data_IF_405194661665
#
_entry.id   IF_405194661665
#
_cell.length_a   1.000
_cell.length_b   1.000
_cell.length_c   1.000
_cell.angle_alpha   90.00
_cell.angle_beta   90.00
_cell.angle_gamma   90.00
#
_symmetry.space_group_name_H-M   'P 1'
#
loop_
_entity.id
_entity.type
_entity.pdbx_description
1 polymer ?
#
# COMPACT_ATOMS: atom_id res chain seq x y z
N UNK A 1 -14.05 9.21 21.15
CA UNK A 1 -12.67 9.72 20.47
C UNK A 1 -12.78 10.81 20.35
N UNK A 2 -11.77 12.07 20.13
CA UNK A 2 -12.40 13.19 20.12
C UNK A 2 -11.62 13.28 19.16
N UNK A 3 -12.83 14.72 18.01
CA UNK A 3 -12.02 14.77 16.68
C UNK A 3 -10.71 14.62 15.69
N UNK A 4 -9.72 15.15 16.89
CA UNK A 4 -8.18 15.02 16.96
C UNK A 4 -7.96 13.60 16.51
N UNK A 5 -8.67 13.06 17.64
CA UNK A 5 -8.07 10.80 18.21
C UNK A 5 -8.55 10.53 16.61
N UNK A 6 -9.66 10.81 16.06
CA UNK A 6 -10.41 10.37 14.71
C UNK A 6 -9.30 10.58 13.59
N UNK A 7 -8.77 11.47 13.21
CA UNK A 7 -7.71 11.80 11.85
C UNK A 7 -6.88 11.49 11.88
N UNK A 8 -6.28 11.38 13.45
CA UNK A 8 -5.11 10.88 14.07
C UNK A 8 -4.58 9.33 13.65
N UNK A 9 -6.03 8.63 13.74
CA UNK A 9 -6.05 7.49 13.20
C UNK A 9 -6.31 6.97 11.91
N UNK A 10 -7.16 7.86 11.17
CA UNK A 10 -7.26 7.70 9.91
C UNK A 10 -6.17 8.56 8.84
N UNK A 11 -5.55 8.99 9.12
CA UNK A 11 -4.08 9.72 8.81
C UNK A 11 -2.90 8.30 8.87
N UNK A 12 -3.31 7.71 9.81
CA UNK A 12 -2.76 6.72 9.95
C UNK A 12 -2.95 4.98 9.45
N UNK A 13 -4.39 4.68 9.10
CA UNK A 13 -3.89 4.01 7.70
C UNK A 13 -4.42 4.28 6.54
N UNK A 14 -4.13 5.62 6.73
CA UNK A 14 -4.11 6.00 5.13
C UNK A 14 -2.64 5.55 4.62
N UNK A 15 -1.93 6.18 5.85
CA UNK A 15 -0.42 6.22 5.59
C UNK A 15 0.17 4.83 5.25
N UNK A 16 -0.37 3.91 6.04
CA UNK A 16 0.01 2.32 5.90
C UNK A 16 -0.72 1.92 4.88
N UNK A 17 -2.00 2.39 4.46
CA UNK A 17 -2.13 2.28 2.96
C UNK A 17 -1.21 2.35 1.62
N UNK A 18 -1.22 3.68 1.76
CA UNK A 18 0.17 4.28 0.88
C UNK A 18 1.56 3.87 1.03
N UNK A 19 2.21 3.43 2.60
CA UNK A 19 3.22 2.23 2.53
C UNK A 19 2.92 1.22 1.69
N UNK A 20 1.87 0.53 1.84
CA UNK A 20 1.97 -0.96 1.34
C UNK A 20 1.72 -0.75 0.09
N UNK A 21 0.95 0.26 -0.90
CA UNK A 21 1.15 0.46 -2.07
C UNK A 21 2.78 0.70 -2.97
N UNK A 22 3.21 1.56 -2.06
CA UNK A 22 4.63 1.97 -2.37
C UNK A 22 5.52 0.83 -2.29
N UNK A 23 5.61 -0.43 -1.69
CA UNK A 23 6.43 -1.27 -1.14
C UNK A 23 6.10 -2.63 -1.97
N UNK A 24 4.84 -2.47 -2.97
CA UNK A 24 4.40 -3.82 -3.61
C UNK A 24 3.93 -3.57 -5.03
N UNK A 25 3.69 -2.32 -5.09
CA UNK A 25 3.00 -1.81 -6.65
C UNK A 25 3.90 -1.01 -7.21
N UNK A 26 3.96 0.25 -6.53
CA UNK A 26 5.07 1.20 -6.95
C UNK A 26 6.40 0.95 -7.61
N UNK A 27 6.71 0.42 -5.83
CA UNK A 27 8.44 0.25 -6.33
C UNK A 27 8.55 -1.01 -7.34
N UNK A 28 8.21 -1.70 -6.81
CA UNK A 28 8.15 -2.95 -8.02
C UNK A 28 8.03 -2.81 -10.22
N UNK A 29 7.05 -1.58 -9.97
CA UNK A 29 7.21 -1.17 -11.49
C UNK A 29 8.71 -0.10 -11.77
N UNK A 30 8.89 0.36 -10.75
CA UNK A 30 9.54 1.37 -11.30
C UNK A 30 10.69 1.02 -11.24
N UNK A 31 11.36 -0.31 -10.19
CA UNK A 31 12.34 -1.42 -10.78
C UNK A 31 12.39 -1.68 -11.94
N UNK A 32 11.74 -2.41 -12.20
CA UNK A 32 10.95 -2.86 -13.70
C UNK A 32 11.66 -2.06 -15.04
N UNK A 33 10.88 -0.86 -14.87
CA UNK A 33 11.18 -0.18 -16.13
C UNK A 33 13.12 0.37 -16.14
N UNK A 34 13.47 0.53 -14.45
CA UNK A 34 14.89 1.09 -14.90
C UNK A 34 15.77 -0.04 -15.69
N UNK A 35 14.85 -1.74 -14.92
CA UNK A 35 15.97 -2.48 -15.94
C UNK A 35 15.87 -3.30 -17.43
N UNK A 36 14.83 -2.55 -17.65
CA UNK A 36 14.27 -2.01 -19.27
C UNK A 36 15.59 -1.50 -19.91
N UNK A 37 16.09 -0.83 -19.58
CA UNK A 37 17.08 0.05 -20.89
C UNK A 37 18.40 -0.45 -20.52
N UNK A 38 19.22 -0.82 -21.78
CA UNK A 38 20.40 -1.25 -22.25
C UNK A 38 21.75 -0.62 -21.84
N UNK A 39 21.15 0.70 -22.39
CA UNK A 39 22.36 1.72 -22.43
C UNK A 39 22.83 2.39 -20.54
N UNK A 40 23.92 2.28 -20.93
CA UNK A 40 24.76 2.14 -19.57
C UNK A 40 24.35 3.98 -18.92
N UNK A 41 24.16 4.75 -19.63
CA UNK A 41 23.84 6.42 -19.20
C UNK A 41 22.72 6.32 -18.67
N UNK A 42 21.87 5.83 -19.41
CA UNK A 42 19.87 5.46 -19.32
C UNK A 42 20.06 4.73 -17.81
N UNK A 43 20.67 3.72 -17.69
CA UNK A 43 20.31 2.94 -16.72
C UNK A 43 21.19 3.40 -15.18
N UNK A 44 22.20 4.68 -15.61
CA UNK A 44 22.43 5.04 -14.36
C UNK A 44 21.50 6.26 -13.83
N UNK A 45 21.03 6.95 -15.04
CA UNK A 45 19.89 7.80 -14.85
C UNK A 45 18.76 7.47 -14.05
N UNK A 46 18.08 5.90 -14.77
CA UNK A 46 16.95 5.93 -14.24
C UNK A 46 17.15 5.32 -12.43
N UNK A 47 18.44 4.49 -12.28
CA UNK A 47 18.80 4.33 -11.18
C UNK A 47 18.83 5.18 -10.08
N UNK A 48 19.24 6.49 -10.13
CA UNK A 48 19.06 7.78 -9.33
C UNK A 48 17.59 8.09 -9.44
N UNK A 49 16.98 8.08 -10.46
CA UNK A 49 15.70 8.69 -10.41
C UNK A 49 14.76 7.83 -9.59
N UNK A 50 15.31 6.27 -9.62
CA UNK A 50 14.35 5.69 -8.95
C UNK A 50 14.28 5.73 -7.47
N UNK A 51 15.91 5.92 -7.15
CA UNK A 51 16.65 5.97 -5.63
C UNK A 51 15.62 7.24 -5.06
N UNK A 52 15.79 8.29 -5.61
CA UNK A 52 15.14 10.13 -5.36
C UNK A 52 13.71 9.95 -5.50
N UNK A 53 13.54 9.26 -5.93
CA UNK A 53 11.37 8.49 -5.86
C UNK A 53 11.20 7.70 -4.53
N UNK A 54 12.20 6.27 -4.19
CA UNK A 54 12.26 5.87 -2.92
C UNK A 54 12.03 6.94 -1.47
N UNK A 55 13.70 7.64 -1.72
CA UNK A 55 13.57 8.58 -0.62
C UNK A 55 12.34 8.94 -0.34
N UNK A 56 11.77 10.19 -1.66
CA UNK A 56 10.69 10.92 -1.28
C UNK A 56 9.08 10.11 -0.71
N UNK A 57 8.98 9.21 -1.60
CA UNK A 57 8.09 8.10 -0.82
C UNK A 57 7.81 7.83 0.64
N UNK A 58 9.10 7.52 1.08
CA UNK A 58 9.85 6.86 2.42
C UNK A 58 9.68 8.25 3.21
N UNK A 59 9.98 9.03 2.76
CA UNK A 59 10.19 10.70 3.87
C UNK A 59 8.79 11.20 4.29
N UNK A 60 7.66 10.63 3.16
CA UNK A 60 6.26 11.13 2.98
C UNK A 60 5.36 10.37 3.51
N UNK A 61 5.97 8.98 4.13
CA UNK A 61 4.56 8.21 4.71
C UNK A 61 5.61 8.18 6.37
N UNK A 62 6.78 8.41 6.11
CA UNK A 62 7.34 8.76 8.02
C UNK A 62 6.88 9.63 8.24
N UNK A 63 6.62 10.68 7.68
CA UNK A 63 5.70 12.22 8.42
C UNK A 63 4.32 11.78 8.13
N UNK A 64 3.79 10.79 7.58
CA UNK A 64 2.37 10.66 7.42
C UNK A 64 2.12 9.69 9.06
N UNK A 65 2.96 8.92 9.34
CA UNK A 65 2.71 8.14 10.43
C UNK A 65 3.31 8.50 12.00
N UNK A 66 4.57 9.49 11.89
CA UNK A 66 5.07 10.08 13.04
C UNK A 66 4.47 11.46 13.32
N UNK A 67 3.87 12.46 12.30
CA UNK A 67 3.31 13.68 12.88
C UNK A 67 2.01 14.05 12.48
N UNK A 68 1.15 12.79 12.53
CA UNK A 68 0.04 13.15 12.02
C UNK A 68 -1.01 14.52 12.77
N UNK A 69 -0.57 14.96 13.66
CA UNK A 69 -0.83 15.98 14.53
C UNK A 69 -0.68 17.46 13.81
N UNK A 70 0.51 16.99 13.23
CA UNK A 70 0.85 18.95 12.60
C UNK A 70 0.31 18.77 10.85
N UNK A 71 -0.29 17.71 10.53
CA UNK A 71 -1.07 17.31 9.48
C UNK A 71 -2.72 17.98 9.77
N UNK A 72 -3.49 17.92 11.03
CA UNK A 72 -4.66 18.23 11.31
C UNK A 72 -4.42 19.57 12.07
N UNK A 73 -2.93 19.99 12.43
CA UNK A 73 -3.11 21.22 13.01
C UNK A 73 -3.05 22.47 11.42
N UNK A 74 -2.24 21.77 10.47
CA UNK A 74 -2.27 22.71 9.11
C UNK A 74 -3.34 22.72 8.36
N UNK A 75 -4.59 21.53 8.01
CA UNK A 75 -5.68 21.28 7.65
C UNK A 75 -6.80 22.13 8.38
N UNK A 76 -6.73 22.02 9.33
CA UNK A 76 -7.34 22.36 10.61
C UNK A 76 -8.73 21.47 10.42
N UNK A 77 -7.98 20.32 10.44
CA UNK A 77 -9.51 18.83 10.19
C UNK A 77 -9.81 18.78 11.68
N UNK A 78 -9.47 19.11 12.71
CA UNK A 78 -10.14 19.02 13.98
C UNK A 78 -11.34 20.43 14.42
N UNK A 79 -11.49 21.28 13.48
CA UNK A 79 -11.90 22.47 13.86
C UNK A 79 -13.35 22.55 13.39
N UNK A 80 -13.94 23.48 13.82
CA UNK A 80 -15.92 23.09 13.06
C UNK A 80 -16.80 22.51 13.37
N UNK A 81 -16.31 21.56 14.34
CA UNK A 81 -17.61 20.97 15.00
C UNK A 81 -18.15 21.27 15.96
N UNK A 82 -19.30 21.15 16.33
CA UNK A 82 -19.77 21.76 17.48
C UNK A 82 -19.93 20.85 18.50
N UNK A 83 -19.38 19.62 18.30
CA UNK A 83 -19.13 18.89 19.73
C UNK A 83 -17.78 18.20 19.86
N UNK A 84 -17.11 18.67 21.14
CA UNK A 84 -15.42 18.11 21.12
C UNK A 84 -15.30 16.67 20.45
N UNK A 85 -16.35 15.78 20.92
CA UNK A 85 -16.03 14.13 20.66
C UNK A 85 -16.82 13.65 19.92
N UNK A 86 -16.65 12.73 19.20
CA UNK A 86 -17.57 11.51 18.67
C UNK A 86 -17.73 10.59 19.76
N UNK A 87 -19.25 11.02 19.52
CA UNK A 87 -20.12 9.59 20.37
C UNK A 87 -20.95 9.00 19.52
N UNK A 88 -20.11 7.67 18.43
CA UNK A 88 -20.85 6.97 17.61
C UNK A 88 -20.89 5.75 18.67
N UNK A 89 -22.19 4.90 19.04
CA UNK A 89 -21.96 3.97 19.74
C UNK A 89 -21.23 2.93 18.51
N UNK A 90 -20.23 1.83 19.44
CA UNK A 90 -19.15 0.98 19.10
C UNK A 90 -18.04 1.39 18.13
N UNK A 91 -17.83 3.26 17.78
CA UNK A 91 -17.31 3.93 17.38
C UNK A 91 -15.32 4.25 17.68
N UNK A 92 -14.81 3.13 18.38
CA UNK A 92 -13.74 2.82 19.04
C UNK A 92 -12.58 2.96 18.28
N UNK A 93 -11.19 3.96 18.50
CA UNK A 93 -10.25 3.48 18.00
C UNK A 93 -9.67 2.33 16.94
N UNK A 94 -9.99 1.22 18.23
CA UNK A 94 -9.56 0.23 17.53
C UNK A 94 -10.25 -0.56 16.19
N UNK A 95 -11.81 -0.05 16.24
CA UNK A 95 -12.80 -0.96 15.53
C UNK A 95 -12.70 -0.03 14.07
N UNK A 96 -11.71 1.45 14.42
CA UNK A 96 -11.59 2.12 13.33
C UNK A 96 -10.38 1.48 12.29
N UNK A 97 -9.36 1.06 13.26
CA UNK A 97 -8.46 0.56 12.44
C UNK A 97 -8.44 -0.82 12.13
N UNK A 98 -8.91 -1.23 12.72
CA UNK A 98 -10.13 -2.92 12.37
C UNK A 98 -11.11 -3.42 11.46
N UNK A 99 -11.64 -1.81 11.00
CA UNK A 99 -12.67 -1.63 9.38
C UNK A 99 -11.58 -1.07 8.38
N UNK A 100 -10.28 -0.61 8.88
CA UNK A 100 -9.52 0.27 8.00
C UNK A 100 -8.79 -0.90 7.62
N UNK A 101 -8.11 -1.80 8.35
CA UNK A 101 -7.34 -3.24 7.68
C UNK A 101 -7.97 -4.07 7.18
N UNK A 102 -9.66 -4.32 7.28
CA UNK A 102 -9.87 -5.34 6.17
C UNK A 102 -10.65 -4.37 4.69
N UNK A 103 -10.73 -2.93 4.65
CA UNK A 103 -10.98 -2.34 3.54
C UNK A 103 -9.54 -2.42 2.79
N UNK A 104 -8.46 -2.46 3.30
CA UNK A 104 -6.76 -2.12 2.28
C UNK A 104 -7.01 -3.52 2.37
N UNK A 105 -7.08 -4.78 2.80
CA UNK A 105 -6.87 -6.48 3.02
C UNK A 105 -7.51 -6.63 1.55
N UNK A 106 -9.01 -6.41 2.00
CA UNK A 106 -9.96 -6.57 0.99
C UNK A 106 -9.82 -5.83 -0.68
N UNK A 107 -9.02 -4.33 -0.27
CA UNK A 107 -8.80 -3.64 -1.98
C UNK A 107 -7.24 -4.83 -2.26
N UNK A 108 -6.47 -4.46 -1.86
CA UNK A 108 -5.18 -5.59 -2.04
C UNK A 108 -5.54 -6.98 -2.89
N UNK A 109 -6.55 -7.94 -2.35
CA UNK A 109 -7.06 -8.96 -2.69
C UNK A 109 -7.93 -8.73 -3.99
N UNK A 110 -8.74 -7.74 -3.98
CA UNK A 110 -9.35 -8.03 -5.05
C UNK A 110 -8.80 -7.61 -6.46
N UNK A 111 -7.95 -6.61 -6.47
CA UNK A 111 -7.22 -5.55 -7.12
C UNK A 111 -6.20 -6.34 -8.25
N UNK A 112 -5.33 -7.55 -7.39
CA UNK A 112 -4.45 -8.12 -7.42
C UNK A 112 -4.62 -10.04 -8.25
N UNK A 113 -5.94 -10.49 -7.61
CA UNK A 113 -6.21 -11.45 -7.88
C UNK A 113 -6.51 -12.16 -8.97
N UNK A 114 -6.71 -11.35 -9.74
CA UNK A 114 -7.43 -11.16 -11.66
C UNK A 114 -5.46 -11.41 -12.50
N UNK A 115 -4.94 -10.64 -12.09
CA UNK A 115 -3.45 -10.42 -12.11
C UNK A 115 -2.82 -11.53 -12.23
N UNK A 116 -2.62 -12.30 -10.81
CA UNK A 116 -1.96 -12.99 -10.26
C UNK A 116 -2.31 -14.29 -11.10
N UNK A 117 -3.74 -14.56 -11.22
CA UNK A 117 -4.22 -15.99 -12.06
C UNK A 117 -4.11 -15.24 -13.35
N UNK A 118 -4.01 -14.53 -14.08
CA UNK A 118 -3.97 -14.62 -15.32
C UNK A 118 -1.75 -14.41 -15.76
N UNK A 119 -1.37 -13.85 -14.99
CA UNK A 119 0.18 -13.89 -15.22
C UNK A 119 0.40 -15.36 -14.86
N UNK A 120 -0.04 -16.17 -14.03
CA UNK A 120 0.66 -17.60 -13.73
C UNK A 120 -0.35 -18.29 -14.82
N UNK A 121 -1.06 -18.27 -15.10
CA UNK A 121 -1.57 -18.91 -16.36
C UNK A 121 -0.65 -18.71 -17.85
N UNK A 122 -0.63 -17.84 -17.69
CA UNK A 122 0.20 -17.07 -19.51
C UNK A 122 1.79 -17.91 -19.15
N UNK A 123 2.24 -17.75 -17.73
CA UNK A 123 3.97 -18.36 -17.47
C UNK A 123 3.71 -20.06 -17.89
N UNK A 124 2.53 -20.60 -17.15
CA UNK A 124 2.81 -21.56 -17.44
C UNK A 124 2.45 -22.10 -18.89
N UNK A 125 2.05 -21.31 -19.79
CA UNK A 125 1.37 -21.45 -20.75
C UNK A 125 2.71 -21.19 -21.74
N UNK A 126 3.39 -20.32 -21.68
CA UNK A 126 4.74 -20.01 -22.28
C UNK A 126 5.50 -21.46 -22.06
N UNK A 127 6.19 -21.64 -21.13
CA UNK A 127 6.62 -22.98 -20.56
C UNK A 127 5.77 -24.34 -21.51
N UNK A 128 5.05 -24.49 -21.69
CA UNK A 128 4.98 -25.39 -22.51
C UNK A 128 4.91 -24.88 -24.15
N UNK A 129 4.29 -23.71 -24.82
CA UNK A 129 4.29 -23.58 -26.14
C UNK A 129 5.64 -23.69 -26.90
N UNK A 130 5.75 -24.15 -27.74
CA UNK A 130 6.63 -23.57 -28.97
C UNK A 130 6.61 -22.70 -29.81
N UNK A 131 5.68 -21.50 -29.60
CA UNK A 131 5.46 -20.67 -30.61
C UNK A 131 6.14 -19.48 -29.13
N UNK A 132 7.36 -18.46 -29.75
CA UNK A 132 7.59 -17.65 -29.13
C UNK A 132 6.47 -16.35 -28.95
N UNK A 133 5.65 -16.28 -28.24
CA UNK A 133 4.41 -15.58 -27.03
C UNK A 133 5.81 -14.55 -26.95
N UNK A 134 5.21 -12.70 -27.07
CA UNK A 134 5.92 -11.54 -26.55
C UNK A 134 6.11 -12.01 -24.68
N UNK A 135 7.37 -11.73 -24.37
CA UNK A 135 7.56 -11.76 -22.87
C UNK A 135 6.78 -10.55 -22.24
N UNK A 136 5.44 -10.77 -22.15
CA UNK A 136 4.29 -9.45 -21.73
C UNK A 136 4.55 -9.97 -20.55
N UNK A 137 5.35 -11.03 -19.69
CA UNK A 137 4.82 -11.43 -18.31
C UNK A 137 6.43 -11.36 -17.44
N UNK A 138 6.63 -10.13 -17.12
CA UNK A 138 7.54 -10.20 -16.20
C UNK A 138 7.73 -10.87 -14.80
N UNK A 139 8.55 -11.81 -14.79
CA UNK A 139 8.38 -12.50 -13.33
C UNK A 139 7.94 -11.79 -12.39
N UNK A 140 8.37 -10.54 -11.87
CA UNK A 140 8.62 -9.94 -11.40
C UNK A 140 6.86 -9.35 -10.90
N UNK A 141 6.21 -9.20 -12.27
CA UNK A 141 4.66 -9.05 -11.66
C UNK A 141 3.97 -10.37 -10.68
N UNK A 142 4.11 -11.74 -11.72
CA UNK A 142 3.63 -12.52 -10.44
C UNK A 142 4.41 -12.70 -9.24
N UNK A 143 5.77 -12.71 -9.12
CA UNK A 143 5.60 -12.11 -7.77
C UNK A 143 5.03 -10.70 -6.60
N UNK A 144 5.18 -9.89 -7.18
CA UNK A 144 4.74 -8.72 -6.83
C UNK A 144 2.69 -8.83 -6.48
N UNK A 145 2.09 -9.38 -7.89
CA UNK A 145 0.81 -9.53 -7.35
C UNK A 145 0.35 -10.56 -6.52
N UNK A 146 0.48 -11.88 -6.33
CA UNK A 146 1.22 -13.05 -5.29
C UNK A 146 1.79 -12.31 -4.25
N UNK A 147 2.23 -11.47 -3.64
CA UNK A 147 2.66 -10.76 -2.52
C UNK A 147 1.58 -9.80 -2.02
N UNK A 148 1.04 -8.97 -3.15
CA UNK A 148 -0.43 -8.24 -2.72
C UNK A 148 -1.35 -9.12 -2.10
N UNK A 149 -1.54 -10.40 -3.12
CA UNK A 149 -2.77 -10.83 -2.12
C UNK A 149 -3.22 -11.72 -1.14
N UNK A 150 -1.50 -11.99 -0.79
CA UNK A 150 -1.07 -13.01 0.78
C UNK A 150 -1.32 -11.75 1.39
N UNK A 151 -0.75 -10.35 1.56
CA UNK A 151 -0.47 -9.50 2.24
C UNK A 151 -2.47 -9.10 2.88
N UNK A 152 -2.96 -8.89 1.58
CA UNK A 152 -4.52 -8.46 1.70
C UNK A 152 -5.36 -9.91 2.58
N UNK A 153 -4.85 -11.23 2.41
CA UNK A 153 -5.10 -12.27 2.87
C UNK A 153 -4.75 -12.10 5.13
N UNK A 154 -3.42 -11.65 5.30
CA UNK A 154 -3.38 -11.46 6.31
C UNK A 154 -3.58 -9.96 6.85
N UNK A 155 -3.78 -9.32 6.09
CA UNK A 155 -4.27 -8.18 7.06
C UNK A 155 -6.02 -8.09 7.09
N UNK A 156 -6.45 -9.14 6.19
CA UNK A 156 -7.76 -9.63 6.77
C UNK A 156 -8.45 -10.24 7.82
N UNK A 157 -7.60 -11.45 8.05
CA UNK A 157 -7.09 -12.63 8.65
C UNK A 157 -7.16 -11.97 10.15
N UNK A 158 -5.64 -10.93 10.17
CA UNK A 158 -5.03 -10.86 11.68
C UNK A 158 -5.57 -9.26 11.85
N UNK A 159 -6.76 -8.93 11.03
CA UNK A 159 -6.93 -7.33 11.73
C UNK A 159 -7.19 -7.17 13.29
N UNK A 160 -7.82 -7.91 13.38
CA UNK A 160 -7.72 -7.98 15.50
C UNK A 160 -6.66 -7.85 15.99
N UNK A 161 -5.92 -8.14 15.63
CA UNK A 161 -4.55 -9.01 16.19
C UNK A 161 -3.79 -7.55 16.03
N UNK A 162 -3.48 -7.03 14.83
CA UNK A 162 -2.83 -5.92 14.50
C UNK A 162 -3.31 -4.55 15.30
N UNK A 163 -5.10 -4.19 14.93
CA UNK A 163 -5.51 -3.77 15.80
C UNK A 163 -5.30 -2.93 17.00
N UNK A 164 -5.23 -4.64 18.53
CA UNK A 164 -4.44 -4.40 19.48
C UNK A 164 -3.52 -3.83 19.70
N UNK A 165 -2.38 -4.35 18.88
CA UNK A 165 -1.13 -3.78 18.35
C UNK A 165 -1.05 -1.66 18.66
N UNK A 166 -1.89 -1.55 18.17
CA UNK A 166 -2.21 0.02 17.59
C UNK A 166 -2.40 0.71 18.74
N UNK A 167 -3.02 0.19 19.52
CA UNK A 167 -4.42 0.55 21.03
C UNK A 167 -3.12 0.59 21.98
N UNK A 168 -2.22 0.39 22.03
CA UNK A 168 -0.96 0.38 23.25
C UNK A 168 -0.51 1.58 22.69
#
# INVERSE_FOLDING_TARGET
MTYKDFFRVLIKIVGLYFFIQTLFSFLPSQISIAFLNSDSLETAGAILYTTLIIIICFGILYFLIKNPDKIIDLFKLDKNFDNNSINIQNLSSKNLITTGLFIIGGYLVISNITRFIASAYYKIKLDHSSIPLPDMNNSFTIISSALNVILGFILIIYRKNIAAYFEK
#
